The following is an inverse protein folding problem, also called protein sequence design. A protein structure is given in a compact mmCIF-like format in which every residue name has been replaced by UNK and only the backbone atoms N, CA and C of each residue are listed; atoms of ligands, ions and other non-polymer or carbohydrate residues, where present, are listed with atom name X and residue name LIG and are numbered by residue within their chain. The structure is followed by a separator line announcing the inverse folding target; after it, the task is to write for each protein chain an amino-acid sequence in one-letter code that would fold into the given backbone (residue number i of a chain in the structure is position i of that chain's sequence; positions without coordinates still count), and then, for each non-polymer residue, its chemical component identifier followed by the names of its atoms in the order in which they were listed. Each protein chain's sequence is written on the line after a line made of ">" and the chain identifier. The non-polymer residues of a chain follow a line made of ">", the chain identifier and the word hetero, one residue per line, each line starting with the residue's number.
data_IF_638519549124
#
_entry.id   IF_638519549124
#
_cell.length_a   1.000
_cell.length_b   1.000
_cell.length_c   1.000
_cell.angle_alpha   90.00
_cell.angle_beta   90.00
_cell.angle_gamma   90.00
#
_symmetry.space_group_name_H-M   'P 1'
#
loop_
_entity.id
_entity.type
_entity.pdbx_description
1 polymer ?
#
# COMPACT_ATOMS: atom_id res chain seq x y z
N UNK A 1 -56.71 -25.88 0.91
CA UNK A 1 -55.86 -25.05 0.46
C UNK A 1 -54.85 -25.08 0.62
N UNK A 2 -53.72 -25.74 -0.95
CA UNK A 2 -52.69 -26.01 -1.05
C UNK A 2 -51.61 -24.64 -1.13
N UNK A 3 -50.45 -24.77 -0.50
CA UNK A 3 -50.24 -23.53 -0.41
C UNK A 3 -48.97 -23.03 -1.86
N UNK A 4 -49.45 -21.71 -2.60
CA UNK A 4 -48.91 -22.22 -3.75
C UNK A 4 -48.03 -20.66 -3.72
N UNK A 5 -47.09 -20.41 -2.19
CA UNK A 5 -46.29 -19.57 -2.08
C UNK A 5 -44.34 -20.25 -1.77
N UNK A 6 -45.03 -21.74 -1.34
CA UNK A 6 -43.47 -22.00 -1.66
C UNK A 6 -42.56 -22.39 -2.04
N UNK A 7 -42.50 -22.25 -3.62
CA UNK A 7 -41.72 -22.23 -4.52
C UNK A 7 -41.18 -20.67 -4.40
N UNK A 8 -41.98 -19.24 -4.44
CA UNK A 8 -41.20 -18.50 -4.52
C UNK A 8 -40.18 -17.87 -3.27
N UNK A 9 -40.52 -18.30 -2.01
CA UNK A 9 -39.57 -18.34 -0.85
C UNK A 9 -38.08 -19.33 -1.07
N UNK A 10 -38.29 -19.94 -1.64
CA UNK A 10 -36.86 -21.27 -2.06
C UNK A 10 -36.48 -20.82 -2.86
N UNK A 11 -36.60 -20.13 -4.24
CA UNK A 11 -35.98 -18.68 -5.29
C UNK A 11 -34.72 -17.74 -4.58
N UNK A 12 -35.73 -16.95 -3.40
CA UNK A 12 -35.14 -15.58 -3.16
C UNK A 12 -34.63 -16.11 -1.90
N UNK A 13 -34.57 -17.19 -1.21
CA UNK A 13 -33.38 -18.06 -0.53
C UNK A 13 -31.88 -17.90 -0.61
N UNK A 14 -32.20 -18.31 -2.04
CA UNK A 14 -31.21 -18.93 -3.02
C UNK A 14 -30.66 -17.90 -3.46
N UNK A 15 -31.03 -16.95 -3.95
CA UNK A 15 -30.64 -15.94 -4.62
C UNK A 15 -29.83 -14.80 -3.60
N UNK A 16 -30.01 -14.90 -2.24
CA UNK A 16 -29.78 -14.27 -1.14
C UNK A 16 -28.33 -14.81 -0.62
N UNK A 17 -28.31 -16.02 -0.96
CA UNK A 17 -27.29 -16.67 -0.16
C UNK A 17 -26.13 -17.15 -1.26
N UNK A 18 -26.81 -16.86 -2.66
CA UNK A 18 -25.71 -16.50 -3.93
C UNK A 18 -24.66 -15.41 -3.65
N UNK A 19 -25.79 -14.48 -3.28
CA UNK A 19 -25.51 -13.01 -3.07
C UNK A 19 -24.17 -13.04 -1.92
N UNK A 20 -24.62 -13.67 -0.77
CA UNK A 20 -23.32 -13.25 0.52
C UNK A 20 -22.84 -14.74 0.08
N UNK A 21 -22.40 -15.29 -0.38
CA UNK A 21 -21.27 -16.35 -0.99
C UNK A 21 -20.06 -15.32 -1.90
N UNK A 22 -21.06 -14.41 -2.67
CA UNK A 22 -20.29 -13.69 -4.09
C UNK A 22 -19.67 -12.10 -3.21
N UNK A 23 -20.32 -11.97 -1.67
CA UNK A 23 -19.57 -11.26 -0.87
C UNK A 23 -18.63 -11.44 -0.16
N UNK A 24 -18.41 -13.30 0.29
CA UNK A 24 -18.33 -13.16 1.15
C UNK A 24 -16.41 -14.14 0.47
N UNK A 25 -16.55 -13.91 -0.50
CA UNK A 25 -15.17 -14.52 -1.12
C UNK A 25 -13.79 -13.29 -2.03
N UNK A 26 -13.84 -12.49 -0.92
CA UNK A 26 -12.65 -11.55 -1.17
C UNK A 26 -11.85 -11.99 -0.67
N UNK A 27 -10.99 -12.76 -1.20
CA UNK A 27 -9.65 -13.45 -1.08
C UNK A 27 -9.10 -11.95 -1.06
N UNK A 28 -9.03 -11.35 -0.17
CA UNK A 28 -7.52 -9.93 -0.18
C UNK A 28 -6.05 -11.00 -0.40
N UNK A 29 -5.51 -10.91 -1.79
CA UNK A 29 -4.60 -10.46 -2.22
C UNK A 29 -3.66 -9.91 -1.36
N UNK A 30 -2.29 -10.78 -1.11
CA UNK A 30 -1.45 -10.05 0.14
C UNK A 30 0.12 -10.30 -0.95
N UNK A 31 0.57 -9.02 -1.39
CA UNK A 31 1.74 -8.97 -2.06
C UNK A 31 3.03 -8.72 -0.79
N UNK A 32 4.04 -9.97 -0.63
CA UNK A 32 4.92 -8.93 0.39
C UNK A 32 6.16 -8.83 -0.44
N UNK A 33 6.72 -7.44 -0.30
CA UNK A 33 7.75 -6.96 -1.13
C UNK A 33 8.84 -6.32 0.35
N UNK A 34 10.29 -6.86 -0.49
CA UNK A 34 11.36 -6.38 0.58
C UNK A 34 11.94 -5.23 -0.19
N UNK A 35 13.02 -4.75 0.49
CA UNK A 35 14.03 -4.24 -0.10
C UNK A 35 14.86 -3.35 1.15
N UNK A 36 16.52 -3.13 0.52
CA UNK A 36 17.31 -2.65 1.78
C UNK A 36 16.93 -1.46 2.21
N UNK A 37 17.92 -0.81 2.40
CA UNK A 37 17.56 0.44 3.23
C UNK A 37 18.14 1.49 2.16
N UNK A 38 17.17 2.14 2.12
CA UNK A 38 16.72 3.12 1.33
C UNK A 38 17.74 4.89 1.51
N UNK A 39 18.36 5.16 0.72
CA UNK A 39 19.34 6.29 0.45
C UNK A 39 18.10 7.83 0.01
N UNK A 40 17.52 8.47 0.06
CA UNK A 40 16.99 9.36 -0.84
C UNK A 40 17.66 10.48 -0.87
N UNK A 41 17.67 11.33 -2.48
CA UNK A 41 18.06 12.38 -2.87
C UNK A 41 16.65 13.68 -2.11
N UNK A 42 17.43 14.63 -1.36
CA UNK A 42 16.59 15.29 -0.65
C UNK A 42 16.45 16.19 -1.75
N UNK A 43 15.76 17.34 -1.81
CA UNK A 43 15.57 19.02 -2.64
C UNK A 43 14.64 19.66 -1.14
N UNK A 44 15.39 20.64 -1.20
CA UNK A 44 14.26 21.92 -0.66
C UNK A 44 14.48 22.35 0.66
N UNK A 45 15.77 21.91 1.13
CA UNK A 45 16.57 22.23 2.04
C UNK A 45 15.97 21.01 3.66
N UNK A 46 16.10 21.03 4.81
CA UNK A 46 14.91 20.26 6.05
C UNK A 46 13.69 21.46 6.31
N UNK A 47 12.66 20.14 6.77
CA UNK A 47 11.43 20.80 7.24
C UNK A 47 10.47 21.26 5.69
N UNK A 48 9.57 22.08 6.07
CA UNK A 48 8.75 22.13 4.99
C UNK A 48 9.12 22.04 3.97
N UNK A 49 8.25 21.33 2.42
CA UNK A 49 8.30 21.34 1.63
C UNK A 49 9.70 20.67 0.69
N UNK A 50 10.76 19.77 1.50
CA UNK A 50 11.73 18.99 1.84
C UNK A 50 10.86 17.63 0.24
N UNK A 51 11.21 17.69 -0.47
CA UNK A 51 11.13 16.41 -1.38
C UNK A 51 12.22 15.54 -1.10
N UNK A 52 11.42 14.02 -0.77
CA UNK A 52 12.95 13.28 -1.04
C UNK A 52 12.29 12.18 -2.21
N UNK A 53 13.45 11.79 -2.87
CA UNK A 53 12.95 11.08 -4.16
C UNK A 53 13.69 9.69 -3.91
N UNK A 54 13.02 8.81 -4.35
CA UNK A 54 13.88 7.45 -4.24
C UNK A 54 13.72 6.56 -5.82
N UNK A 55 14.89 5.72 -5.82
CA UNK A 55 14.41 4.13 -6.43
C UNK A 55 15.11 3.36 -6.40
N UNK A 56 14.44 2.27 -5.79
CA UNK A 56 15.30 0.66 -5.25
C UNK A 56 15.03 -0.60 -5.85
N UNK A 57 15.28 -1.54 -5.54
CA UNK A 57 15.47 -2.53 -6.19
C UNK A 57 14.46 -3.37 -5.20
N UNK A 58 13.66 -4.07 -5.77
CA UNK A 58 12.61 -4.91 -4.99
C UNK A 58 12.40 -6.23 -4.87
N UNK A 59 12.35 -7.10 -4.08
CA UNK A 59 11.82 -8.58 -4.23
C UNK A 59 10.64 -8.63 -3.80
N UNK A 60 9.59 -9.40 -4.86
CA UNK A 60 7.98 -9.36 -4.54
C UNK A 60 7.66 -10.90 -4.59
N UNK A 61 7.44 -11.10 -3.56
CA UNK A 61 7.05 -12.87 -3.22
C UNK A 61 7.65 -13.89 -3.75
N UNK A 62 9.03 -12.95 -3.46
CA UNK A 62 10.73 -13.94 -3.67
C UNK A 62 10.97 -14.01 -5.29
N UNK A 63 9.78 -12.94 -6.48
CA UNK A 63 10.75 -12.14 -7.45
C UNK A 63 11.11 -11.41 -7.51
N UNK A 64 12.76 -11.52 -7.84
CA UNK A 64 13.21 -10.00 -8.22
C UNK A 64 13.61 -10.04 -9.55
N UNK A 65 14.43 -8.81 -9.88
CA UNK A 65 15.00 -8.53 -11.86
C UNK A 65 14.83 -6.74 -12.05
N UNK A 66 14.98 -7.04 -13.13
CA UNK A 66 15.44 -5.50 -13.83
C UNK A 66 14.08 -5.38 -13.75
N UNK A 67 12.92 -5.54 -13.68
CA UNK A 67 11.36 -4.82 -13.76
C UNK A 67 10.92 -5.11 -12.42
N UNK A 68 12.02 -4.69 -11.06
CA UNK A 68 11.17 -4.96 -10.09
C UNK A 68 11.54 -4.11 -8.93
N UNK A 69 11.02 -2.79 -8.84
CA UNK A 69 11.46 -1.63 -8.46
C UNK A 69 10.27 -1.18 -7.73
N UNK A 70 10.72 -0.36 -6.33
CA UNK A 70 10.14 0.88 -5.91
C UNK A 70 10.76 1.89 -5.84
N UNK A 71 9.74 2.72 -6.46
CA UNK A 71 9.93 4.59 -6.97
C UNK A 71 9.50 5.60 -5.89
N UNK A 72 9.33 6.55 -5.53
CA UNK A 72 9.06 7.26 -4.65
C UNK A 72 9.18 8.66 -4.60
N UNK A 73 8.04 9.36 -3.78
CA UNK A 73 8.75 10.70 -3.47
C UNK A 73 7.91 10.88 -1.81
N UNK A 74 8.46 11.28 -1.25
CA UNK A 74 8.20 11.75 0.36
C UNK A 74 8.39 13.23 0.23
N UNK A 75 7.34 13.87 1.07
CA UNK A 75 7.29 15.21 0.99
C UNK A 75 6.67 15.84 1.94
N UNK A 76 8.01 16.54 2.97
CA UNK A 76 7.00 17.05 3.92
C UNK A 76 6.01 18.32 4.07
N UNK A 77 5.18 17.79 4.24
CA UNK A 77 3.99 19.17 4.40
C UNK A 77 3.66 19.38 5.19
N UNK A 78 4.03 19.29 6.63
CA UNK A 78 3.63 19.83 7.97
C UNK A 78 4.51 19.80 9.06
N UNK A 79 4.04 19.78 10.24
CA UNK A 79 4.27 18.72 11.82
C UNK A 79 2.85 18.94 12.10
N UNK A 80 2.91 17.82 13.17
CA UNK A 80 1.69 17.61 13.96
C UNK A 80 1.57 19.00 14.85
N UNK A 81 0.22 19.32 15.18
CA UNK A 81 -0.52 20.68 15.82
C UNK A 81 0.63 20.59 17.50
N UNK A 82 0.97 19.64 17.71
CA UNK A 82 1.04 19.44 19.28
C UNK A 82 2.38 17.95 19.42
N UNK A 83 3.50 18.64 18.79
CA UNK A 83 4.49 17.82 18.85
C UNK A 83 5.48 18.42 17.74
N UNK A 84 7.07 17.95 17.40
CA UNK A 84 7.79 17.91 16.40
C UNK A 84 7.61 17.07 15.44
N UNK A 85 6.90 15.79 15.04
CA UNK A 85 7.07 15.19 14.20
C UNK A 85 6.89 15.71 12.88
N UNK A 86 6.93 15.34 11.98
CA UNK A 86 6.57 15.59 10.54
C UNK A 86 5.83 14.78 9.74
N UNK A 87 4.77 15.40 8.83
CA UNK A 87 3.91 14.92 8.55
C UNK A 87 3.85 14.72 7.10
N UNK A 88 4.58 13.62 6.49
CA UNK A 88 5.26 13.36 5.02
C UNK A 88 3.92 12.94 4.37
N UNK A 89 3.64 13.49 3.30
CA UNK A 89 2.98 12.89 2.03
C UNK A 89 3.73 11.86 1.34
N UNK A 90 3.10 10.63 0.82
CA UNK A 90 3.82 9.96 -0.31
C UNK A 90 3.27 9.95 -1.43
N UNK A 91 4.03 9.64 -2.44
CA UNK A 91 3.35 8.82 -3.45
C UNK A 91 4.42 8.27 -3.85
N UNK A 92 3.97 6.63 -4.02
CA UNK A 92 5.16 5.72 -4.03
C UNK A 92 4.31 4.47 -5.00
N UNK A 93 5.57 3.94 -6.05
CA UNK A 93 4.88 3.20 -7.01
C UNK A 93 5.76 1.84 -7.18
N UNK A 94 4.81 0.92 -6.95
CA UNK A 94 5.75 -0.44 -6.77
C UNK A 94 5.75 -1.18 -8.10
N UNK A 95 6.92 -1.94 -9.29
CA UNK A 95 6.50 -2.09 -10.26
C UNK A 95 6.48 -3.18 -10.04
N UNK A 96 5.84 -4.13 -10.50
CA UNK A 96 5.98 -5.42 -10.56
C UNK A 96 6.28 -6.77 -11.36
N UNK A 97 7.54 -6.81 -11.73
CA UNK A 97 7.87 -8.00 -12.93
C UNK A 97 7.63 -7.14 -14.69
N UNK A 98 6.72 -5.97 -14.77
CA UNK A 98 6.52 -5.06 -16.38
C UNK A 98 6.55 -3.73 -15.31
N UNK A 99 6.83 -2.99 -16.19
CA UNK A 99 6.84 -1.86 -16.35
C UNK A 99 5.38 -1.15 -16.24
N UNK A 100 4.12 -1.94 -16.51
CA UNK A 100 2.54 -1.50 -16.59
C UNK A 100 2.52 -2.09 -15.53
N UNK A 101 2.84 -2.98 -14.90
CA UNK A 101 2.09 -3.36 -14.00
C UNK A 101 2.51 -2.84 -12.55
N UNK A 102 1.66 -2.21 -11.84
CA UNK A 102 2.17 -1.53 -11.04
C UNK A 102 1.09 -0.82 -9.57
N UNK A 103 1.57 -1.04 -8.39
CA UNK A 103 0.80 -0.76 -7.88
C UNK A 103 1.12 0.26 -6.93
N UNK A 104 -0.19 1.58 -6.42
CA UNK A 104 0.46 3.03 -6.61
C UNK A 104 -0.49 3.30 -4.80
N UNK A 105 0.84 3.40 -4.36
CA UNK A 105 -0.17 4.23 -3.11
C UNK A 105 0.31 5.48 -2.78
N UNK A 106 -0.52 6.38 -1.86
CA UNK A 106 -0.64 7.42 -1.54
C UNK A 106 -0.59 7.76 -0.34
N UNK A 107 -1.10 9.04 0.14
CA UNK A 107 -1.43 9.36 1.56
C UNK A 107 -0.33 10.06 2.81
N UNK A 108 -0.34 10.07 3.89
CA UNK A 108 0.64 10.95 4.70
C UNK A 108 0.98 9.62 5.66
N UNK A 109 2.13 10.13 6.53
CA UNK A 109 2.63 9.30 7.51
C UNK A 109 3.51 10.48 8.45
N UNK A 110 3.24 10.29 9.78
CA UNK A 110 4.06 10.71 10.63
C UNK A 110 5.70 9.82 10.67
N UNK A 111 6.79 11.19 10.69
CA UNK A 111 7.96 10.61 10.50
C UNK A 111 8.73 11.47 11.88
N UNK A 112 10.09 11.05 12.65
CA UNK A 112 10.58 11.57 13.73
C UNK A 112 10.88 13.65 13.04
N UNK A 113 11.54 14.20 13.90
CA UNK A 113 11.92 15.33 12.84
C UNK A 113 13.55 15.54 12.34
N UNK A 114 13.68 17.01 11.63
CA UNK A 114 14.40 16.73 11.13
C UNK A 114 15.07 15.90 10.09
N UNK A 115 14.16 15.28 9.48
CA UNK A 115 14.87 14.70 8.29
C UNK A 115 15.08 13.09 8.88
N UNK A 116 14.71 12.70 9.81
CA UNK A 116 15.08 11.40 10.71
C UNK A 116 13.68 10.33 9.61
N UNK A 117 14.19 8.95 9.61
CA UNK A 117 13.31 7.88 9.08
C UNK A 117 12.28 7.41 10.59
N UNK A 118 11.62 6.55 10.40
CA UNK A 118 10.97 5.89 11.06
C UNK A 118 11.40 5.04 11.92
N UNK A 119 11.56 5.24 13.15
CA UNK A 119 12.11 3.88 13.89
C UNK A 119 12.44 2.59 13.54
N UNK A 120 13.29 1.69 13.65
CA UNK A 120 13.34 -0.10 13.80
C UNK A 120 11.91 -0.47 14.41
N UNK A 121 11.58 -1.25 13.62
CA UNK A 121 10.11 -1.93 13.67
C UNK A 121 9.19 -1.41 14.05
N UNK A 122 9.00 -0.14 13.89
CA UNK A 122 7.36 0.74 13.40
C UNK A 122 7.01 0.61 12.19
N UNK A 123 5.81 -0.12 12.33
CA UNK A 123 4.92 -0.05 10.98
C UNK A 123 4.13 1.45 10.86
N UNK A 124 3.84 1.57 9.19
CA UNK A 124 2.79 2.79 9.06
C UNK A 124 2.08 2.03 7.59
N UNK A 125 0.72 2.45 7.79
CA UNK A 125 -0.56 2.12 6.98
C UNK A 125 -0.39 2.83 5.84
N UNK A 126 -0.63 3.20 4.67
CA UNK A 126 -0.92 3.92 3.34
C UNK A 126 -1.82 3.13 2.75
N UNK A 127 -3.45 3.96 2.38
CA UNK A 127 -3.60 3.60 0.95
C UNK A 127 -3.48 3.14 -0.16
N UNK A 128 -3.90 2.13 -0.93
CA UNK A 128 -3.22 2.06 -2.14
C UNK A 128 -4.58 2.68 -3.03
N UNK A 129 -3.95 3.65 -3.71
CA UNK A 129 -5.02 4.93 -4.61
C UNK A 129 -5.26 4.59 -6.51
N UNK A 130 -4.57 3.08 -6.12
CA UNK A 130 -4.36 2.43 -7.97
C UNK A 130 -3.69 1.63 -8.28
N UNK A 131 -3.86 1.25 -9.52
CA UNK A 131 -2.20 0.76 -9.75
C UNK A 131 -2.65 0.15 -11.42
N UNK A 132 -2.18 -0.04 -12.10
CA UNK A 132 -2.60 0.04 -13.60
C UNK A 132 -1.85 -2.03 -14.36
N UNK A 133 -1.71 -2.40 -15.48
CA UNK A 133 -1.63 -3.86 -16.28
C UNK A 133 -2.42 -4.54 -15.26
N UNK A 134 -2.01 -5.80 -14.77
CA UNK A 134 -2.26 -6.56 -14.00
C UNK A 134 -2.96 -6.06 -12.42
N UNK A 135 -2.72 -4.83 -12.21
CA UNK A 135 -3.08 -4.02 -10.79
C UNK A 135 -4.44 -3.43 -11.48
N UNK A 136 -4.92 -3.14 -12.45
CA UNK A 136 -5.95 -2.25 -12.44
C UNK A 136 -6.90 -1.99 -11.69
N UNK A 137 -7.10 -0.97 -11.02
CA UNK A 137 -8.20 -1.22 -10.31
C UNK A 137 -7.94 -1.33 -9.17
N UNK A 138 -6.41 -1.61 -8.06
CA UNK A 138 -6.09 -2.09 -7.31
C UNK A 138 -6.63 -1.04 -6.44
N UNK A 139 -7.16 -1.13 -4.78
CA UNK A 139 -8.10 -0.87 -4.06
C UNK A 139 -7.05 -1.70 -2.52
N UNK A 140 -7.22 -1.15 -1.39
CA UNK A 140 -6.96 -1.54 -0.25
C UNK A 140 -5.77 -0.67 0.98
N UNK A 141 -4.82 -1.03 1.09
CA UNK A 141 -3.54 -0.66 2.12
C UNK A 141 -1.96 -1.70 1.58
N UNK A 142 -1.48 -0.53 2.07
CA UNK A 142 0.40 -0.64 2.17
C UNK A 142 0.43 -1.10 3.78
N UNK A 143 1.33 -2.42 4.49
CA UNK A 143 1.58 -1.88 5.59
C UNK A 143 3.37 -2.27 5.49
N UNK A 144 4.04 -0.88 5.80
CA UNK A 144 5.45 -0.72 5.75
C UNK A 144 6.12 -0.90 7.10
N UNK A 145 6.83 -1.66 7.19
CA UNK A 145 7.53 -1.78 8.57
C UNK A 145 9.43 -1.80 8.37
N UNK A 146 9.47 -0.82 8.86
CA UNK A 146 11.26 -0.43 9.14
C UNK A 146 11.82 -1.75 9.69
N UNK A 147 13.04 -2.23 9.18
CA UNK A 147 13.59 -3.47 9.73
C UNK A 147 14.73 -2.86 9.77
N UNK A 148 15.00 -1.61 10.30
CA UNK A 148 16.41 -1.34 10.73
C UNK A 148 17.91 -1.56 9.52
N UNK A 149 18.84 -2.18 9.83
CA UNK A 149 19.92 -2.44 8.35
C UNK A 149 19.43 -3.13 7.65
N UNK A 150 18.55 -4.03 8.04
CA UNK A 150 17.76 -5.15 6.92
C UNK A 150 16.95 -4.61 5.83
N UNK A 151 16.83 -3.13 5.86
CA UNK A 151 15.95 -2.40 5.28
C UNK A 151 14.34 -2.53 5.75
N UNK A 152 13.49 -2.69 4.62
CA UNK A 152 12.09 -2.55 4.58
C UNK A 152 11.41 -3.17 4.29
N UNK A 153 10.30 -3.86 5.02
CA UNK A 153 8.97 -4.76 4.64
C UNK A 153 7.89 -4.05 4.04
N UNK A 154 6.96 -4.31 3.21
CA UNK A 154 5.45 -4.03 2.72
C UNK A 154 4.95 -4.88 2.41
N UNK A 155 3.82 -5.32 2.88
CA UNK A 155 2.42 -6.02 2.62
C UNK A 155 1.54 -5.24 2.18
N UNK A 156 1.05 -5.42 0.77
CA UNK A 156 0.46 -4.96 -0.51
C UNK A 156 -0.73 -5.90 0.36
N UNK A 157 -1.91 -4.96 0.99
CA UNK A 157 -2.95 -6.01 0.54
C UNK A 157 -4.30 -5.35 -0.33
N UNK A 158 -4.34 -6.33 -0.87
CA UNK A 158 -5.25 -5.45 -2.29
C UNK A 158 -6.56 -6.41 -2.20
N UNK A 159 -8.08 -5.56 -2.05
CA UNK A 159 -9.27 -5.90 -2.29
C UNK A 159 -10.17 -6.21 -3.32
#
# INVERSE_FOLDING_TARGET
>A
MKSKYVPALAGILLVLVALFYAFSSQSNEQIVVTHGVITPTATGGEGLATVRTFIIEITADGKSGDNYYLVGTLTTVGKVLKGEDEIRSANLNFVLGDISNQVVLGGVSLYPPVGATIAPGTETIRPIIGGSGEYEGAKGQVISKNLGDAGWSHILELD
#
